data_IF_993044483024
#
_entry.id   IF_993044483024
#
_cell.length_a   1.000
_cell.length_b   1.000
_cell.length_c   1.000
_cell.angle_alpha   90.00
_cell.angle_beta   90.00
_cell.angle_gamma   90.00
#
_symmetry.space_group_name_H-M   'P 1'
#
loop_
_entity.id
_entity.type
_entity.pdbx_description
1 polymer ?
#
# COMPACT_ATOMS: atom_id res chain seq x y z
N UNK A 1 20.40 4.46 8.42
CA UNK A 1 19.60 3.44 7.32
C UNK A 1 18.05 3.72 7.48
N UNK A 2 17.63 4.22 8.75
CA UNK A 2 15.95 4.48 8.70
C UNK A 2 15.80 5.77 7.61
N UNK A 3 16.88 6.91 7.56
CA UNK A 3 16.08 7.82 6.04
C UNK A 3 15.29 7.33 4.29
N UNK A 4 16.60 6.49 4.83
CA UNK A 4 16.74 6.00 3.07
C UNK A 4 15.54 4.48 3.42
N UNK A 5 15.21 3.87 4.69
CA UNK A 5 14.26 2.76 4.10
C UNK A 5 12.62 3.70 4.14
N UNK A 6 12.79 5.02 4.66
CA UNK A 6 11.24 5.66 4.91
C UNK A 6 11.15 5.85 3.20
N UNK A 7 11.94 6.60 2.83
CA UNK A 7 11.67 7.07 1.35
C UNK A 7 11.40 5.86 0.52
N UNK A 8 11.71 4.70 0.15
CA UNK A 8 11.52 3.94 -0.25
C UNK A 8 9.32 3.23 0.28
N UNK A 9 9.64 3.30 1.12
CA UNK A 9 8.13 2.94 2.07
C UNK A 9 7.14 4.01 1.36
N UNK A 10 7.44 5.16 1.60
CA UNK A 10 6.86 6.31 0.60
C UNK A 10 6.41 6.64 -0.95
N UNK A 11 7.36 5.61 -1.09
CA UNK A 11 6.51 5.06 -3.10
C UNK A 11 5.81 4.45 -3.31
N UNK A 12 5.39 3.20 -2.58
CA UNK A 12 4.87 2.54 -2.46
C UNK A 12 3.27 2.94 -2.75
N UNK A 13 2.91 3.97 -2.63
CA UNK A 13 1.33 4.86 -2.63
C UNK A 13 1.35 5.29 -3.85
N UNK A 14 2.71 5.41 -4.77
CA UNK A 14 2.50 5.75 -6.03
C UNK A 14 3.31 4.96 -6.93
N UNK A 15 3.79 3.88 -6.60
CA UNK A 15 3.72 2.16 -7.19
C UNK A 15 2.54 1.97 -7.02
N UNK A 16 1.37 1.86 -6.28
CA UNK A 16 0.01 1.28 -6.11
C UNK A 16 -0.45 1.94 -7.48
N UNK A 17 -0.70 3.51 -7.47
CA UNK A 17 -1.21 4.53 -8.38
C UNK A 17 -1.00 3.91 -9.62
N UNK A 18 0.10 3.74 -9.80
CA UNK A 18 0.95 3.71 -11.79
C UNK A 18 0.24 1.99 -11.94
N UNK A 19 0.48 1.01 -10.87
CA UNK A 19 0.04 -0.29 -11.73
C UNK A 19 -1.39 -0.05 -11.38
N UNK A 20 -1.91 0.63 -10.70
CA UNK A 20 -3.89 0.18 -10.46
C UNK A 20 -4.11 1.75 -12.04
N UNK A 21 -3.44 2.16 -12.68
CA UNK A 21 -3.31 3.30 -13.28
C UNK A 21 -3.33 2.30 -15.02
N UNK A 22 -2.59 1.54 -15.15
CA UNK A 22 -2.12 0.30 -16.13
C UNK A 22 -3.19 -1.10 -15.87
N UNK A 23 -3.83 -0.88 -14.97
CA UNK A 23 -5.02 -1.59 -14.82
C UNK A 23 -4.28 -3.25 -14.20
N UNK A 24 -3.23 -3.22 -14.13
CA UNK A 24 -2.34 -4.85 -13.18
C UNK A 24 -3.04 -4.81 -11.76
N UNK A 25 -3.05 -3.80 -11.01
CA UNK A 25 -3.42 -3.48 -9.48
C UNK A 25 -5.21 -3.21 -9.07
N UNK A 26 -6.20 -3.46 -8.67
CA UNK A 26 -7.54 -3.54 -8.63
C UNK A 26 -7.56 -3.33 -7.25
N UNK A 27 -8.48 -2.17 -6.94
CA UNK A 27 -8.56 -1.94 -5.81
C UNK A 27 -9.20 -3.54 -4.99
N UNK A 28 -9.89 -3.79 -5.37
CA UNK A 28 -10.95 -5.27 -4.73
C UNK A 28 -9.58 -6.70 -4.54
N UNK A 29 -8.54 -7.12 -5.63
CA UNK A 29 -7.48 -7.13 -5.51
C UNK A 29 -6.60 -7.18 -3.91
N UNK A 30 -6.47 -5.61 -3.95
CA UNK A 30 -6.04 -5.43 -2.70
C UNK A 30 -6.47 -5.54 -1.19
N UNK A 31 -7.61 -5.13 -1.79
CA UNK A 31 -8.65 -5.81 0.14
C UNK A 31 -8.69 -6.96 -0.05
N UNK A 32 -8.68 -8.04 -0.88
CA UNK A 32 -8.85 -9.49 -0.49
C UNK A 32 -7.40 -9.72 -0.24
N UNK A 33 -6.04 -9.33 -0.40
CA UNK A 33 -4.66 -9.42 -0.47
C UNK A 33 -4.67 -8.93 1.63
N UNK A 34 -5.45 -8.05 2.22
CA UNK A 34 -4.68 -7.17 3.21
C UNK A 34 -4.47 -8.15 4.26
N UNK A 35 -4.77 -9.76 3.93
CA UNK A 35 -3.73 -10.69 5.41
C UNK A 35 -2.50 -10.57 4.76
N UNK A 36 -2.19 -10.74 3.65
CA UNK A 36 -0.60 -10.78 3.09
C UNK A 36 0.04 -9.63 3.32
N UNK A 37 -0.78 -8.26 2.92
CA UNK A 37 -0.43 -7.18 3.06
C UNK A 37 0.38 -7.14 4.93
N UNK A 38 -0.77 -7.21 5.74
CA UNK A 38 -0.27 -7.33 7.17
C UNK A 38 0.81 -8.28 7.64
N UNK A 39 1.47 -9.07 6.96
CA UNK A 39 2.59 -10.13 6.46
C UNK A 39 3.34 -9.69 6.41
N UNK A 40 3.24 -8.62 5.53
CA UNK A 40 4.49 -8.20 4.49
C UNK A 40 5.28 -7.01 5.59
N UNK A 41 4.09 -6.12 5.63
CA UNK A 41 4.30 -5.26 6.73
C UNK A 41 5.19 -5.25 8.38
N UNK A 42 4.52 -6.37 8.96
CA UNK A 42 5.73 -7.48 9.84
C UNK A 42 6.52 -7.57 9.47
N UNK A 43 7.05 -8.40 8.30
CA UNK A 43 8.25 -8.80 7.77
C UNK A 43 8.89 -7.47 7.93
N UNK A 44 8.47 -6.24 7.11
CA UNK A 44 9.30 -5.15 6.57
C UNK A 44 9.70 -4.45 8.16
N UNK A 45 8.76 -4.14 9.02
CA UNK A 45 9.17 -3.83 10.45
C UNK A 45 10.08 -4.86 10.95
N UNK A 46 9.82 -5.93 11.03
CA UNK A 46 11.24 -6.70 11.37
C UNK A 46 12.48 -6.78 10.79
N UNK A 47 12.48 -6.00 9.40
CA UNK A 47 13.52 -5.53 8.93
C UNK A 47 14.32 -4.10 9.09
N UNK A 48 13.29 -3.54 9.68
CA UNK A 48 13.91 -1.74 9.50
C UNK A 48 14.17 -1.97 11.09
N UNK A 49 13.11 -2.63 12.13
CA UNK A 49 13.14 -2.53 13.14
C UNK A 49 14.54 -3.56 14.10
N UNK A 50 15.75 -3.50 14.60
CA UNK A 50 16.62 -4.27 14.89
C UNK A 50 16.47 -5.26 16.28
N UNK A 51 15.50 -3.95 16.96
CA UNK A 51 14.87 -5.00 18.67
C UNK A 51 13.64 -5.64 18.11
N UNK A 52 13.45 -7.14 18.18
CA UNK A 52 12.10 -7.82 17.91
C UNK A 52 11.40 -7.76 19.26
N UNK A 53 10.67 -6.84 19.61
CA UNK A 53 10.01 -5.98 20.42
C UNK A 53 9.00 -5.82 19.93
N UNK A 54 7.22 -6.73 20.26
CA UNK A 54 6.28 -6.37 19.82
C UNK A 54 5.38 -5.20 19.69
N UNK A 55 5.66 -4.34 20.89
CA UNK A 55 5.91 -3.28 20.79
C UNK A 55 6.50 -1.86 19.41
N UNK A 56 7.74 -2.26 19.30
CA UNK A 56 8.24 -1.29 18.61
C UNK A 56 7.76 -2.02 17.22
N UNK A 57 7.45 -2.88 17.08
CA UNK A 57 7.28 -4.06 15.45
C UNK A 57 5.87 -2.81 15.11
N UNK A 58 5.04 -2.96 16.17
CA UNK A 58 3.51 -2.47 15.93
C UNK A 58 3.56 -0.73 16.20
N UNK A 59 4.72 -0.21 16.31
CA UNK A 59 4.88 1.19 16.19
C UNK A 59 5.40 1.80 14.72
N UNK A 60 6.25 0.46 14.14
CA UNK A 60 6.55 0.61 12.57
C UNK A 60 5.54 0.42 11.75
N UNK A 61 5.00 -0.43 11.97
CA UNK A 61 3.61 -1.02 10.98
C UNK A 61 2.60 -0.12 11.09
N UNK A 62 1.99 0.36 11.99
CA UNK A 62 0.82 1.62 12.16
C UNK A 62 1.32 2.71 11.01
N UNK A 63 2.47 2.88 11.07
CA UNK A 63 2.35 3.67 9.63
C UNK A 63 2.09 3.37 7.96
N UNK A 64 3.01 2.07 8.18
CA UNK A 64 2.91 1.07 6.75
C UNK A 64 1.65 0.81 6.63
N UNK A 65 0.88 0.61 7.31
CA UNK A 65 -0.46 0.02 7.24
C UNK A 65 -1.09 0.84 6.82
N UNK A 66 -1.16 2.29 7.25
CA UNK A 66 -1.60 3.66 6.59
C UNK A 66 -1.68 4.05 5.27
N UNK A 67 -0.23 3.79 4.91
CA UNK A 67 0.33 3.65 3.83
C UNK A 67 -0.46 2.95 2.58
N UNK A 68 -0.38 1.37 2.99
CA UNK A 68 -1.26 0.71 2.18
C UNK A 68 -2.40 1.21 2.31
N UNK A 69 -3.53 1.28 2.95
CA UNK A 69 -4.54 1.67 3.31
C UNK A 69 -4.97 3.34 2.13
N UNK A 70 -4.39 3.86 2.46
CA UNK A 70 -3.85 5.11 1.32
C UNK A 70 -3.92 4.38 -0.29
N UNK A 71 -3.13 3.43 -0.20
CA UNK A 71 -2.51 2.71 -1.76
C UNK A 71 -4.08 2.45 -2.29
N UNK A 72 -4.76 1.95 -1.47
CA UNK A 72 -5.86 1.06 -1.52
C UNK A 72 -7.31 2.04 -2.03
N UNK A 73 -6.93 3.52 -1.81
CA UNK A 73 -7.35 4.86 -1.93
C UNK A 73 -7.38 4.95 -3.25
N UNK A 74 -6.59 5.41 -3.17
CA UNK A 74 -5.99 6.03 -4.73
C UNK A 74 -6.09 5.04 -5.48
N UNK A 75 -6.43 3.57 -5.65
CA UNK A 75 -6.41 2.34 -6.53
C UNK A 75 -7.87 2.55 -6.80
N UNK A 76 -8.29 2.53 -5.81
CA UNK A 76 -10.11 2.64 -5.85
C UNK A 76 -10.59 4.14 -6.76
N UNK A 77 -10.01 5.73 -6.85
CA UNK A 77 -10.29 6.37 -7.59
C UNK A 77 -9.85 6.22 -8.53
N UNK A 78 -8.97 5.73 -8.98
CA UNK A 78 -8.00 5.32 -10.30
C UNK A 78 -9.43 4.48 -10.71
N UNK A 79 -9.58 3.29 -10.52
CA UNK A 79 -10.74 2.84 -10.84
C UNK A 79 -12.23 3.26 -11.44
N UNK A 80 -12.53 3.82 -10.37
CA UNK A 80 -13.56 4.89 -10.74
C UNK A 80 -13.62 5.65 -11.66
N UNK A 81 -12.49 6.30 -12.02
CA UNK A 81 -12.09 6.97 -13.06
C UNK A 81 -12.39 6.32 -14.44
N UNK A 82 -11.37 5.53 -14.85
CA UNK A 82 -11.71 4.53 -15.90
C UNK A 82 -13.19 4.48 -16.27
N UNK A 83 -14.04 3.49 -15.07
CA UNK A 83 -15.68 3.64 -14.71
C UNK A 83 -16.15 5.15 -15.57
N UNK A 84 -15.94 5.81 -15.34
CA UNK A 84 -16.42 6.82 -15.48
C UNK A 84 -16.33 7.58 -17.08
N UNK A 85 -15.41 7.41 -17.27
CA UNK A 85 -14.46 7.18 -19.39
C UNK A 85 -15.80 6.30 -19.80
N UNK A 86 -15.23 5.55 -19.33
CA UNK A 86 -16.10 4.30 -20.32
C UNK A 86 -17.95 4.28 -20.34
N UNK A 87 -18.47 4.75 -19.40
CA UNK A 87 -19.67 5.55 -19.46
C UNK A 87 -20.13 6.81 -20.20
N UNK A 88 -18.89 7.97 -20.09
CA UNK A 88 -19.14 8.61 -20.87
C UNK A 88 -18.93 8.78 -22.40
N UNK A 89 -18.53 7.19 -22.78
CA UNK A 89 -18.25 7.50 -24.59
C UNK A 89 -19.35 6.19 -25.14
N UNK A 90 -20.67 6.15 -24.35
CA UNK A 90 -21.72 5.09 -24.46
C UNK A 90 -22.77 6.00 -24.26
#
# INVERSE_FOLDING_TARGET
>A
MLTLSSGVVFELPVVIYFLSKIGIVTPSFLRTYRRHAMVIILIIAALITPSPDISSQILVAIPLFILYEIGIGVSAMVLRNKEKEARSQS
#
